data_IF_598678733128
#
_entry.id   IF_598678733128
#
_cell.length_a   1.000
_cell.length_b   1.000
_cell.length_c   1.000
_cell.angle_alpha   90.00
_cell.angle_beta   90.00
_cell.angle_gamma   90.00
#
_symmetry.space_group_name_H-M   'P 1'
#
loop_
_entity.id
_entity.type
_entity.pdbx_description
1 polymer ?
#
# COMPACT_ATOMS: atom_id res chain seq x y z
N UNK A 1 -5.53 -11.99 24.25
CA UNK A 1 -4.24 -13.22 24.09
C UNK A 1 -2.99 -12.46 23.64
N UNK A 2 -1.87 -12.40 24.32
CA UNK A 2 -0.64 -11.52 23.95
C UNK A 2 -0.63 -12.71 22.61
N UNK A 3 -0.47 -12.16 20.90
CA UNK A 3 -0.16 -12.97 19.90
C UNK A 3 1.27 -13.85 20.36
N UNK A 4 1.51 -14.94 19.89
CA UNK A 4 2.59 -15.86 20.05
C UNK A 4 3.54 -15.18 18.70
N UNK A 5 4.40 -14.93 19.42
CA UNK A 5 5.87 -14.35 18.93
C UNK A 5 6.88 -15.52 18.04
N UNK A 6 5.84 -15.30 16.44
CA UNK A 6 6.76 -15.48 15.38
C UNK A 6 8.04 -14.26 14.92
N UNK A 7 9.08 -14.65 15.55
CA UNK A 7 9.91 -13.81 15.92
C UNK A 7 10.76 -13.08 14.63
N UNK A 8 10.06 -13.99 13.57
CA UNK A 8 10.82 -13.65 12.23
C UNK A 8 10.87 -12.19 12.00
N UNK A 9 11.85 -11.08 12.03
CA UNK A 9 11.62 -9.71 11.27
C UNK A 9 11.18 -10.12 9.56
N UNK A 10 11.06 -9.41 8.91
CA UNK A 10 11.28 -9.26 7.62
C UNK A 10 12.45 -9.01 7.04
N UNK A 11 13.28 -9.51 5.79
CA UNK A 11 14.53 -9.31 5.26
C UNK A 11 14.05 -7.91 4.57
N UNK A 12 12.93 -7.75 4.00
CA UNK A 12 12.79 -6.40 3.28
C UNK A 12 11.58 -6.03 3.24
N UNK A 13 11.04 -4.42 3.56
CA UNK A 13 9.74 -4.34 3.66
C UNK A 13 9.15 -3.52 2.10
N UNK A 14 8.68 -3.60 1.50
CA UNK A 14 9.00 -2.51 0.27
C UNK A 14 7.46 -1.81 0.08
N UNK A 15 7.58 -0.55 0.64
CA UNK A 15 6.29 0.44 0.57
C UNK A 15 6.17 1.43 -0.72
N UNK A 16 4.92 0.87 -1.38
CA UNK A 16 4.59 1.43 -2.39
C UNK A 16 3.76 2.67 -2.51
N UNK A 17 4.05 3.53 -3.22
CA UNK A 17 2.79 4.62 -3.12
C UNK A 17 2.71 5.32 -4.37
N UNK A 18 1.36 5.83 -4.95
CA UNK A 18 1.43 6.14 -5.96
C UNK A 18 -0.30 5.98 -6.45
N UNK A 19 -0.70 7.59 -7.15
CA UNK A 19 -1.70 8.19 -7.13
C UNK A 19 -2.60 6.70 -7.97
N UNK A 20 -4.04 6.91 -7.95
CA UNK A 20 -5.01 6.48 -8.57
C UNK A 20 -4.55 6.53 -10.33
N UNK A 21 -4.83 5.23 -10.76
CA UNK A 21 -4.81 4.44 -11.91
C UNK A 21 -3.01 4.59 -12.53
N UNK A 22 -1.75 5.10 -11.56
CA UNK A 22 -0.08 4.83 -12.11
C UNK A 22 -0.57 3.72 -12.07
N UNK A 23 -0.60 2.34 -12.03
CA UNK A 23 -0.90 1.18 -11.47
C UNK A 23 0.01 0.64 -10.98
N UNK A 24 0.08 0.76 -9.59
CA UNK A 24 0.27 0.46 -8.39
C UNK A 24 0.10 -0.84 -7.49
N UNK A 25 -1.19 -1.58 -7.89
CA UNK A 25 -1.82 -3.04 -7.54
C UNK A 25 -0.96 -3.61 -9.12
N UNK A 26 -0.74 -3.32 -9.84
CA UNK A 26 -0.46 -4.24 -10.55
C UNK A 26 1.42 -4.43 -10.70
N UNK A 27 1.80 -3.77 -10.15
CA UNK A 27 3.19 -3.61 -10.24
C UNK A 27 3.53 -4.75 -8.48
N UNK A 28 2.75 -4.16 -7.81
CA UNK A 28 2.31 -5.15 -6.37
C UNK A 28 2.37 -6.61 -6.57
N UNK A 29 1.20 -6.96 -7.64
CA UNK A 29 1.25 -8.74 -8.00
C UNK A 29 2.52 -9.08 -8.59
N UNK A 30 3.23 -8.20 -9.83
CA UNK A 30 3.99 -8.77 -10.13
C UNK A 30 5.48 -9.02 -9.45
N UNK A 31 5.36 -7.98 -8.25
CA UNK A 31 6.55 -7.99 -7.48
C UNK A 31 6.37 -9.29 -6.86
N UNK A 32 5.10 -9.68 -6.11
CA UNK A 32 4.59 -10.34 -5.59
C UNK A 32 4.85 -12.59 -6.14
N UNK A 33 4.17 -11.92 -7.87
CA UNK A 33 4.77 -13.25 -8.24
C UNK A 33 6.21 -13.58 -8.53
N UNK A 34 6.99 -12.60 -8.46
CA UNK A 34 8.30 -12.84 -8.79
C UNK A 34 9.46 -13.13 -7.71
N UNK A 35 9.15 -12.38 -6.52
CA UNK A 35 9.09 -13.22 -5.22
C UNK A 35 8.88 -14.26 -4.63
N UNK A 36 7.83 -14.63 -5.42
CA UNK A 36 7.26 -15.86 -4.76
C UNK A 36 6.27 -15.86 -3.25
N UNK A 37 4.60 -16.65 -3.29
CA UNK A 37 3.56 -16.04 -2.15
C UNK A 37 4.27 -16.87 -1.34
N UNK A 38 5.13 -17.85 -1.21
CA UNK A 38 5.93 -18.67 0.19
C UNK A 38 6.69 -17.70 1.13
N UNK A 39 7.27 -16.64 -0.05
CA UNK A 39 8.26 -15.74 0.89
C UNK A 39 8.01 -14.12 1.06
N UNK A 40 6.47 -13.99 0.08
CA UNK A 40 6.35 -12.62 0.51
C UNK A 40 4.76 -12.80 0.43
N UNK A 41 4.36 -11.56 1.16
CA UNK A 41 3.07 -11.19 1.13
C UNK A 41 2.57 -9.30 0.81
N UNK A 42 1.26 -9.27 0.34
CA UNK A 42 1.02 -8.39 -0.39
C UNK A 42 0.01 -7.55 1.64
N UNK A 43 0.57 -6.67 1.59
CA UNK A 43 -0.33 -5.86 2.77
C UNK A 43 -0.81 -4.35 2.30
N UNK A 44 -2.21 -4.74 3.05
CA UNK A 44 -2.82 -3.93 2.36
C UNK A 44 -4.11 -2.89 3.76
N UNK A 45 -3.42 -1.95 3.91
CA UNK A 45 -3.53 -0.74 5.18
C UNK A 45 -5.07 -0.13 5.20
N UNK A 46 -5.65 -0.55 3.72
CA UNK A 46 -6.87 -0.25 3.31
C UNK A 46 -7.61 -1.70 4.01
N UNK A 47 -7.65 -2.75 3.89
CA UNK A 47 -7.72 -3.44 4.48
C UNK A 47 -8.54 -3.73 6.18
N UNK A 48 -7.73 -3.55 6.87
CA UNK A 48 -8.62 -3.49 8.32
C UNK A 48 -9.36 -2.22 8.72
N UNK A 49 -8.82 -1.10 7.43
CA UNK A 49 -9.80 -0.14 7.59
C UNK A 49 -11.43 -0.36 7.57
N UNK A 50 -11.41 -1.38 6.18
CA UNK A 50 -12.53 -1.25 5.30
C UNK A 50 -13.54 -2.68 6.68
N UNK A 51 -12.78 -3.29 6.85
CA UNK A 51 -13.41 -4.06 7.51
C UNK A 51 -13.76 -3.90 9.18
N UNK A 52 -13.19 -3.01 10.06
CA UNK A 52 -13.55 -2.17 11.15
C UNK A 52 -14.35 -1.65 10.53
N UNK A 53 -14.21 -0.31 9.82
CA UNK A 53 -15.66 0.30 9.66
C UNK A 53 -16.84 -0.65 9.06
N UNK A 54 -17.19 -1.43 7.94
CA UNK A 54 -18.09 -2.45 8.02
C UNK A 54 -18.93 -3.22 9.03
N UNK A 55 -18.13 -3.53 10.19
CA UNK A 55 -18.27 -4.13 11.42
C UNK A 55 -19.15 -3.08 12.33
N UNK A 56 -18.64 -1.78 12.50
CA UNK A 56 -19.15 -0.55 12.82
C UNK A 56 -20.44 0.01 12.85
N UNK A 57 -20.40 0.12 11.17
CA UNK A 57 -21.60 0.83 10.59
C UNK A 57 -23.24 -0.71 9.77
N UNK A 58 -22.65 -1.94 10.39
CA UNK A 58 -23.39 -2.73 9.74
C UNK A 58 -23.52 -3.05 8.33
N UNK A 59 -22.46 -2.83 7.75
CA UNK A 59 -22.12 -3.17 6.44
C UNK A 59 -21.53 -4.25 6.10
N UNK A 60 -21.65 -4.51 4.95
CA UNK A 60 -21.32 -5.65 4.12
C UNK A 60 -20.14 -5.79 3.86
N UNK A 61 -18.83 -6.55 4.25
CA UNK A 61 -17.08 -6.17 4.19
C UNK A 61 -17.37 -6.80 2.82
N UNK A 62 -17.67 -7.75 2.41
CA UNK A 62 -17.23 -7.92 1.09
C UNK A 62 -17.84 -7.27 -0.20
N UNK A 63 -19.07 -6.71 0.15
CA UNK A 63 -19.09 -5.41 -0.86
C UNK A 63 -18.18 -4.35 -0.91
N UNK A 64 -17.47 -4.20 0.46
CA UNK A 64 -16.84 -2.48 0.53
C UNK A 64 -16.07 -3.05 0.10
N UNK A 65 -15.33 -4.06 -0.21
CA UNK A 65 -13.75 -5.09 -0.77
C UNK A 65 -13.89 -4.56 -2.36
N UNK A 66 -15.17 -4.51 -3.00
CA UNK A 66 -15.72 -4.44 -4.58
C UNK A 66 -15.44 -3.26 -4.77
N UNK A 67 -14.71 -2.94 -5.89
CA UNK A 67 -14.41 -1.56 -6.57
C UNK A 67 -15.88 -1.19 -7.28
N UNK A 68 -17.02 -1.31 -6.57
CA UNK A 68 -18.30 -0.97 -7.10
C UNK A 68 -18.47 0.48 -6.36
N UNK A 69 -19.61 0.99 -7.09
CA UNK A 69 -20.16 2.39 -6.50
C UNK A 69 -20.69 2.73 -5.40
N UNK A 70 -21.01 1.45 -4.78
CA UNK A 70 -21.02 1.29 -3.17
C UNK A 70 -20.01 1.50 -2.61
N UNK A 71 -18.61 0.92 -2.58
CA UNK A 71 -17.68 1.68 -1.73
C UNK A 71 -17.55 3.26 -2.11
N UNK A 72 -17.64 3.67 -3.40
CA UNK A 72 -17.71 5.41 -3.41
C UNK A 72 -18.21 6.06 -2.57
N UNK A 73 -19.64 5.65 -2.85
CA UNK A 73 -20.89 6.42 -1.38
C UNK A 73 -20.16 6.40 -0.36
N UNK A 74 -19.47 5.51 0.02
CA UNK A 74 -18.98 5.42 1.31
C UNK A 74 -17.61 5.83 2.24
N UNK A 75 -16.84 6.47 1.01
CA UNK A 75 -15.71 6.75 0.56
C UNK A 75 -15.21 7.71 1.39
N UNK A 76 -15.72 8.65 1.33
CA UNK A 76 -15.72 10.18 2.17
C UNK A 76 -16.07 9.68 3.51
N UNK A 77 -16.63 9.16 4.18
CA UNK A 77 -17.13 8.73 5.40
C UNK A 77 -15.78 7.80 5.96
N UNK A 78 -15.73 6.60 5.59
CA UNK A 78 -14.27 6.10 5.83
C UNK A 78 -12.95 6.82 5.98
N UNK A 79 -12.59 7.50 4.85
CA UNK A 79 -12.25 8.69 5.16
C UNK A 79 -12.25 9.48 6.14
N UNK A 80 -12.88 9.94 6.46
CA UNK A 80 -13.11 11.19 8.04
C UNK A 80 -12.92 10.19 9.52
N UNK A 81 -13.72 8.63 9.16
CA UNK A 81 -13.65 7.79 10.56
C UNK A 81 -12.23 7.54 10.52
N UNK A 82 -11.11 7.00 9.71
CA UNK A 82 -10.10 6.55 9.74
C UNK A 82 -9.03 7.58 9.96
N UNK A 83 -9.22 8.73 9.58
CA UNK A 83 -8.49 9.95 9.69
C UNK A 83 -8.11 10.01 11.64
N UNK A 84 -9.86 10.04 12.54
CA UNK A 84 -10.11 10.48 13.63
C UNK A 84 -9.37 9.30 14.14
N UNK A 85 -9.04 8.30 14.16
CA UNK A 85 -8.12 6.84 14.71
C UNK A 85 -6.79 7.29 14.29
N UNK A 86 -6.69 7.40 12.89
CA UNK A 86 -5.21 7.87 12.95
C UNK A 86 -4.56 8.83 13.65
N UNK A 87 -5.38 9.92 14.13
CA UNK A 87 -4.92 11.16 15.03
C UNK A 87 -4.64 10.59 15.95
N UNK A 88 -4.79 9.97 16.37
CA UNK A 88 -5.24 9.31 18.28
C UNK A 88 -3.93 8.06 17.87
N UNK A 89 -3.86 7.38 16.64
CA UNK A 89 -2.90 6.03 16.45
C UNK A 89 -2.32 5.61 15.47
N UNK A 90 -1.61 6.47 14.80
CA UNK A 90 -0.89 6.75 13.18
C UNK A 90 -0.42 5.36 13.25
N UNK A 91 -0.20 4.18 13.67
CA UNK A 91 0.15 3.04 13.57
C UNK A 91 -0.79 2.11 13.69
N UNK A 92 -1.73 2.35 14.03
CA UNK A 92 -3.43 1.63 14.26
C UNK A 92 -3.64 0.38 13.06
N UNK A 93 -3.59 0.68 11.86
CA UNK A 93 -4.14 0.00 9.82
C UNK A 93 -2.96 -0.70 9.88
N UNK A 94 -1.51 0.13 10.17
CA UNK A 94 -0.45 -1.17 10.32
C UNK A 94 -0.06 -2.06 10.64
N UNK A 95 -0.37 -2.32 12.13
CA UNK A 95 -0.44 -3.62 13.17
C UNK A 95 -1.65 -4.05 12.78
N UNK A 96 -2.95 -3.54 12.22
CA UNK A 96 -3.78 -4.60 12.04
C UNK A 96 -3.39 -5.31 10.66
N UNK A 97 -3.17 -4.61 9.47
CA UNK A 97 -2.58 -5.22 8.30
C UNK A 97 -1.46 -6.37 8.35
N UNK A 98 -0.81 -5.90 8.88
CA UNK A 98 0.54 -6.81 9.45
C UNK A 98 -0.17 -8.41 9.90
N UNK A 99 -1.43 -8.18 10.85
CA UNK A 99 -1.96 -9.26 11.55
C UNK A 99 -2.95 -9.99 10.55
N UNK A 100 -3.32 -9.56 10.13
CA UNK A 100 -4.50 -10.09 8.74
C UNK A 100 -3.90 -10.89 7.86
N UNK A 101 -2.88 -10.03 6.80
CA UNK A 101 -1.91 -11.00 5.76
C UNK A 101 -1.04 -12.03 6.60
N UNK A 102 -1.33 -12.14 7.85
CA UNK A 102 -0.11 -13.08 8.87
C UNK A 102 1.47 -12.55 8.28
N UNK A 103 1.65 -11.74 8.12
CA UNK A 103 3.27 -11.04 7.32
C UNK A 103 4.21 -11.85 8.55
N UNK A 104 4.19 -11.78 9.48
CA UNK A 104 5.26 -12.07 10.40
C UNK A 104 5.64 -13.32 10.20
N UNK A 105 5.11 -14.66 9.08
CA UNK A 105 5.69 -15.50 8.61
C UNK A 105 6.39 -15.37 7.14
N UNK A 106 6.66 -14.40 7.20
CA UNK A 106 6.87 -13.68 5.47
C UNK A 106 7.84 -12.76 5.87
N UNK A 107 8.78 -13.47 4.34
CA UNK A 107 10.51 -12.39 4.87
C UNK A 107 10.36 -11.18 3.80
N UNK A 108 9.31 -10.97 3.28
CA UNK A 108 9.12 -9.80 1.95
C UNK A 108 7.64 -9.14 2.27
N UNK A 109 7.76 -8.15 2.61
CA UNK A 109 6.21 -7.67 3.15
C UNK A 109 6.23 -6.51 1.75
N UNK A 110 5.19 -6.24 0.91
CA UNK A 110 5.11 -5.47 -0.08
C UNK A 110 3.34 -4.43 0.85
N UNK A 111 3.78 -2.97 0.92
CA UNK A 111 2.47 -2.38 1.54
C UNK A 111 2.32 -1.54 0.26
N UNK A 112 0.89 -2.09 0.19
CA UNK A 112 0.81 -1.47 -1.59
C UNK A 112 -0.11 -0.39 -1.80
N UNK A 113 -0.09 0.13 -0.67
CA UNK A 113 -1.01 0.92 -0.44
C UNK A 113 -1.09 2.22 0.33
N UNK A 114 -0.16 2.64 0.71
CA UNK A 114 0.91 3.68 1.59
C UNK A 114 -0.11 4.95 1.11
N UNK A 115 -0.57 5.87 2.27
CA UNK A 115 -0.93 6.70 1.51
C UNK A 115 -0.66 8.41 2.34
N UNK A 116 0.04 7.94 3.54
CA UNK A 116 0.53 9.03 4.61
C UNK A 116 1.81 8.90 5.04
N UNK A 117 2.68 10.10 5.04
CA UNK A 117 4.05 9.83 5.67
C UNK A 117 3.85 9.13 7.17
N UNK A 118 2.68 9.29 7.75
CA UNK A 118 2.35 8.70 8.98
C UNK A 118 2.39 6.46 8.89
N UNK A 119 2.36 6.43 7.88
CA UNK A 119 2.13 5.02 7.24
C UNK A 119 3.48 4.60 7.30
N UNK A 120 4.84 5.70 6.70
CA UNK A 120 6.37 5.31 6.10
C UNK A 120 6.71 5.10 7.52
N UNK A 121 6.78 6.61 8.03
CA UNK A 121 6.66 6.48 9.64
C UNK A 121 6.77 5.04 10.56
N UNK A 122 5.94 4.83 10.30
CA UNK A 122 5.58 3.77 11.52
C UNK A 122 6.45 2.63 10.94
N UNK A 123 6.39 1.98 9.85
CA UNK A 123 7.62 0.94 9.20
C UNK A 123 8.79 1.60 9.03
N UNK A 124 9.21 2.86 9.08
CA UNK A 124 10.72 2.77 9.91
C UNK A 124 11.19 3.06 10.96
N UNK A 125 10.33 3.59 12.13
CA UNK A 125 11.01 3.30 13.51
C UNK A 125 10.23 2.01 14.06
N UNK A 126 9.52 1.26 13.50
CA UNK A 126 9.51 -0.22 14.06
C UNK A 126 10.17 -1.26 13.35
N UNK A 127 11.01 -1.27 12.10
CA UNK A 127 11.88 -1.92 11.08
C UNK A 127 13.11 -1.03 10.67
N UNK A 128 13.80 -0.85 11.65
CA UNK A 128 15.16 0.14 10.82
C UNK A 128 15.44 -0.73 9.93
N UNK A 129 16.16 -0.27 8.97
CA UNK A 129 16.97 -0.97 7.73
C UNK A 129 16.28 -1.62 7.09
N UNK A 130 15.11 -2.11 7.11
CA UNK A 130 14.38 -2.89 6.41
C UNK A 130 13.60 -2.38 5.61
N UNK A 131 13.49 -1.22 4.96
CA UNK A 131 12.45 -0.49 4.40
C UNK A 131 13.31 -0.20 3.13
N UNK A 132 12.28 -0.14 1.93
CA UNK A 132 12.88 0.12 0.69
C UNK A 132 11.40 1.11 0.23
N UNK A 133 11.24 2.11 -0.07
CA UNK A 133 10.36 3.46 -0.25
C UNK A 133 9.93 3.36 -1.89
N UNK A 134 8.95 3.25 -2.57
CA UNK A 134 8.95 3.02 -4.00
C UNK A 134 8.06 4.07 -4.49
N UNK A 135 8.32 5.15 -5.20
CA UNK A 135 7.14 6.11 -5.61
C UNK A 135 6.74 5.17 -6.86
N UNK A 136 5.50 5.09 -7.45
CA UNK A 136 5.01 5.03 -9.07
C UNK A 136 3.99 5.55 -9.81
N UNK A 137 4.81 6.30 -10.60
CA UNK A 137 4.77 7.33 -11.31
C UNK A 137 3.82 6.79 -12.55
N UNK A 138 2.85 7.95 -13.21
CA UNK A 138 2.46 7.57 -14.71
C UNK A 138 2.13 9.47 -14.85
N UNK A 139 2.22 9.75 -16.06
CA UNK A 139 1.37 10.58 -16.59
C UNK A 139 0.06 11.04 -16.88
N UNK A 140 -0.14 11.80 -16.44
CA UNK A 140 -1.71 12.27 -16.78
C UNK A 140 -2.44 11.78 -17.71
N UNK A 141 -1.89 12.04 -19.24
CA UNK A 141 -1.70 11.57 -20.43
C UNK A 141 -2.69 9.58 -20.26
N UNK A 142 -1.67 8.86 -19.62
CA UNK A 142 -1.28 7.54 -19.28
C UNK A 142 -2.50 7.18 -18.40
N UNK A 143 -2.57 7.84 -17.24
CA UNK A 143 -3.73 7.71 -16.18
C UNK A 143 -5.22 7.67 -17.00
N UNK A 144 -5.46 9.09 -18.30
CA UNK A 144 -6.65 8.79 -18.67
C UNK A 144 -6.69 8.63 -19.46
N UNK A 145 -5.82 7.71 -20.31
CA UNK A 145 -6.16 6.05 -20.61
C UNK A 145 -6.20 4.85 -20.38
N UNK A 146 -5.95 4.81 -19.39
CA UNK A 146 -6.18 3.85 -18.27
C UNK A 146 -7.74 4.35 -16.93
N UNK A 147 -9.07 5.60 -17.82
CA UNK A 147 -10.06 5.51 -17.16
C UNK A 147 -9.74 6.64 -15.99
N UNK A 148 -8.71 7.28 -16.05
CA UNK A 148 -8.54 8.32 -15.13
C UNK A 148 -9.56 9.37 -15.38
N UNK A 149 -9.92 9.97 -14.80
CA UNK A 149 -11.07 11.44 -14.87
C UNK A 149 -10.77 11.96 -13.84
N UNK A 150 -10.00 13.06 -13.44
CA UNK A 150 -9.90 13.95 -12.25
C UNK A 150 -11.04 14.62 -11.62
N UNK A 151 -11.19 13.82 -10.17
CA UNK A 151 -12.33 14.34 -9.85
C UNK A 151 -12.43 14.87 -8.25
N UNK A 152 -12.66 15.94 -8.54
CA UNK A 152 -12.34 17.15 -7.34
C UNK A 152 -13.05 16.35 -6.05
N UNK A 153 -12.16 16.76 -4.87
CA UNK A 153 -12.47 16.09 -3.46
C UNK A 153 -11.74 14.65 -2.89
N UNK A 154 -11.59 14.19 -4.57
CA UNK A 154 -10.84 12.73 -4.70
C UNK A 154 -9.13 12.69 -4.86
N UNK A 155 -9.55 13.54 -6.10
CA UNK A 155 -7.65 13.35 -6.59
C UNK A 155 -7.27 14.12 -5.84
N UNK A 156 -7.35 15.22 -5.34
CA UNK A 156 -6.96 16.72 -4.11
C UNK A 156 -7.16 16.17 -2.63
N UNK A 157 -7.47 15.11 -2.81
CA UNK A 157 -7.67 15.09 -0.72
C UNK A 157 -6.11 14.34 -0.27
N UNK A 158 -5.92 14.26 0.66
CA UNK A 158 -5.06 13.67 1.37
C UNK A 158 -4.69 12.37 1.14
N UNK A 159 -5.96 11.59 0.97
CA UNK A 159 -6.06 10.32 0.42
C UNK A 159 -5.24 10.04 -0.40
N UNK A 160 -5.06 10.52 -1.62
CA UNK A 160 -4.41 10.72 -3.19
C UNK A 160 -2.92 11.50 -3.06
N UNK A 161 -3.14 12.49 -2.12
CA UNK A 161 -2.15 13.98 -2.75
C UNK A 161 -0.87 13.85 -0.99
N UNK A 162 -1.02 12.76 -0.02
CA UNK A 162 -0.23 12.97 1.18
C UNK A 162 0.68 12.28 1.43
N UNK A 163 1.36 11.97 0.12
CA UNK A 163 2.73 11.85 -0.07
C UNK A 163 3.43 12.75 -1.24
N UNK A 164 2.68 13.82 -2.24
CA UNK A 164 3.39 14.70 -3.14
C UNK A 164 4.49 15.19 -3.02
N UNK A 165 4.68 15.61 -1.72
CA UNK A 165 5.76 16.31 -0.92
C UNK A 165 6.74 15.25 -0.39
N UNK A 166 6.82 13.77 0.07
CA UNK A 166 7.73 13.49 0.17
C UNK A 166 8.53 12.95 -0.74
N UNK A 167 9.84 13.28 -0.79
CA UNK A 167 11.04 13.07 -0.91
C UNK A 167 12.41 11.87 -0.91
N UNK A 168 11.99 11.98 -0.21
CA UNK A 168 13.03 10.48 0.22
C UNK A 168 12.41 8.91 -0.59
N UNK A 169 12.37 9.05 -1.35
CA UNK A 169 11.99 7.86 -1.92
C UNK A 169 13.18 7.01 -2.48
N UNK A 170 13.13 5.52 -2.15
CA UNK A 170 14.55 4.55 -2.69
C UNK A 170 14.65 4.33 -3.71
N UNK A 171 13.69 4.99 -4.83
CA UNK A 171 13.10 4.70 -6.26
C UNK A 171 12.04 5.19 -6.51
N UNK A 172 12.14 5.72 -7.79
CA UNK A 172 10.99 5.97 -8.79
C UNK A 172 10.65 5.03 -9.67
N UNK A 173 8.89 4.43 -10.03
CA UNK A 173 9.36 3.63 -11.44
C UNK A 173 8.11 4.74 -12.05
N UNK A 174 8.62 4.47 -13.29
CA UNK A 174 7.94 5.65 -14.42
C UNK A 174 6.91 4.54 -15.02
N UNK A 175 5.80 4.55 -15.12
CA UNK A 175 4.87 3.52 -15.47
C UNK A 175 3.99 4.28 -16.72
N UNK A 176 4.75 4.95 -17.31
CA UNK A 176 4.02 5.69 -19.08
C UNK A 176 4.26 4.41 -19.76
N UNK A 177 5.12 3.46 -20.08
CA UNK A 177 5.45 2.45 -20.67
C UNK A 177 5.77 1.32 -20.19
N UNK A 178 5.34 0.05 -20.97
CA UNK A 178 5.98 -1.35 -20.77
C UNK A 178 7.60 -1.40 -20.27
N UNK A 179 8.78 -0.75 -21.07
CA UNK A 179 10.28 -0.52 -20.95
C UNK A 179 10.37 0.18 -20.20
N UNK A 180 9.82 1.22 -19.26
CA UNK A 180 10.21 2.06 -18.29
C UNK A 180 9.55 0.85 -16.74
N UNK A 181 8.62 0.62 -16.85
CA UNK A 181 8.16 0.09 -15.50
C UNK A 181 8.60 -0.83 -16.02
N UNK A 182 9.06 -1.83 -16.47
CA UNK A 182 10.03 -3.39 -16.36
C UNK A 182 11.42 -2.97 -16.02
N UNK A 183 11.93 -2.03 -16.61
CA UNK A 183 13.24 -1.29 -15.96
C UNK A 183 13.29 -1.13 -14.59
N UNK A 184 12.59 -0.46 -14.13
CA UNK A 184 12.06 -0.19 -12.91
C UNK A 184 11.55 -1.34 -12.01
N UNK A 185 10.61 -2.17 -12.27
CA UNK A 185 10.37 -3.42 -11.68
C UNK A 185 12.10 -4.07 -11.68
N UNK A 186 13.16 -4.12 -12.56
CA UNK A 186 14.00 -5.02 -12.44
C UNK A 186 15.32 -4.61 -11.64
N UNK A 187 15.07 -2.76 -11.63
CA UNK A 187 16.14 -2.23 -10.63
C UNK A 187 15.37 -2.72 -9.12
N UNK A 188 14.39 -2.44 -8.58
CA UNK A 188 13.82 -2.70 -7.59
C UNK A 188 13.86 -4.44 -7.04
N UNK A 189 13.75 -4.99 -7.82
CA UNK A 189 14.15 -6.98 -7.64
C UNK A 189 15.08 -6.65 -7.01
N UNK A 190 16.24 -6.51 -8.00
CA UNK A 190 17.94 -6.30 -7.87
C UNK A 190 18.15 -5.69 -6.14
N UNK A 191 17.57 -4.29 -6.42
CA UNK A 191 18.11 -3.71 -4.99
C UNK A 191 17.56 -4.63 -3.58
N UNK A 192 16.79 -5.25 -3.75
CA UNK A 192 16.33 -6.25 -2.67
C UNK A 192 17.35 -7.04 -1.98
N UNK A 193 18.44 -7.01 -2.60
CA UNK A 193 19.61 -8.69 -2.22
C UNK A 193 18.87 -9.91 -1.83
N UNK A 194 17.55 -10.14 -2.09
CA UNK A 194 16.95 -11.08 -1.35
C UNK A 194 17.68 -12.52 -1.93
N UNK A 195 18.66 -13.39 -1.23
CA UNK A 195 18.57 -14.62 -1.75
C UNK A 195 17.82 -15.45 -1.81
N UNK A 196 16.52 -16.07 -2.79
CA UNK A 196 15.90 -16.98 -3.29
C UNK A 196 17.02 -18.10 -2.76
N UNK A 197 16.09 -19.07 -1.80
CA UNK A 197 16.94 -20.61 -1.93
C UNK A 197 16.21 -21.65 -2.76
#
# INVERSE_FOLDING_TARGET
MPLEKSNQKPDIILILSGKRKSGKDYIANTLLERFGKDDAVILRLSGPLKERYALENNLNYEKLLDSSEYKEIFREKMIKWSEAIRNQDPGYFCRHAIQQSQAASKRIWIVSDARRKTDIEFFKINYPDKIYTVRINASDAVRQKRGWVHTKGVDDCESECGLDDYDQWSLQIFNDNDEQMLEGINKLFLSTNVNFK
#
